data_IF_492938826694
#
_entry.id   IF_492938826694
#
_cell.length_a   1.000
_cell.length_b   1.000
_cell.length_c   1.000
_cell.angle_alpha   90.00
_cell.angle_beta   90.00
_cell.angle_gamma   90.00
#
_symmetry.space_group_name_H-M   'P 1'
#
loop_
_entity.id
_entity.type
_entity.pdbx_description
1 polymer ?
#
# COMPACT_ATOMS: atom_id res chain seq x y z
N UNK A 1 14.43 -38.08 -23.03
CA UNK A 1 14.52 -38.32 -21.85
C UNK A 1 12.79 -38.83 -21.37
N UNK A 2 12.52 -40.06 -20.93
CA UNK A 2 11.13 -40.54 -20.49
C UNK A 2 10.77 -40.07 -19.32
N UNK A 3 10.05 -38.78 -18.92
CA UNK A 3 9.68 -38.42 -17.51
C UNK A 3 8.79 -39.35 -17.50
N UNK A 4 9.28 -40.34 -16.48
CA UNK A 4 7.63 -41.35 -15.73
C UNK A 4 7.05 -40.00 -15.04
N UNK A 5 5.70 -40.76 -15.37
CA UNK A 5 4.45 -40.14 -14.06
C UNK A 5 4.91 -40.28 -12.70
N UNK A 6 5.53 -40.03 -12.36
CA UNK A 6 6.41 -39.72 -10.86
C UNK A 6 4.98 -38.85 -9.82
N UNK A 7 4.56 -40.03 -9.03
CA UNK A 7 3.20 -39.58 -8.63
C UNK A 7 3.97 -38.26 -7.21
N UNK A 8 3.42 -37.05 -7.40
CA UNK A 8 3.95 -36.02 -6.83
C UNK A 8 2.72 -35.90 -5.40
N UNK A 9 3.64 -35.39 -4.15
CA UNK A 9 3.16 -35.15 -3.08
C UNK A 9 3.23 -34.05 -2.70
N UNK A 10 2.64 -33.03 -2.11
CA UNK A 10 2.72 -31.50 -2.18
C UNK A 10 2.59 -31.45 -0.29
N UNK A 11 3.39 -31.19 0.62
CA UNK A 11 3.91 -31.84 2.16
C UNK A 11 4.65 -30.54 2.73
N UNK A 12 4.35 -29.69 3.95
CA UNK A 12 4.82 -29.21 5.08
C UNK A 12 6.08 -29.88 5.04
N UNK A 13 7.33 -29.21 4.71
CA UNK A 13 8.02 -29.30 5.29
C UNK A 13 9.10 -28.69 6.36
N UNK A 14 9.16 -29.58 8.03
CA UNK A 14 9.56 -28.85 8.93
C UNK A 14 10.95 -28.46 8.49
N UNK A 15 11.85 -28.85 7.55
CA UNK A 15 13.24 -28.98 7.80
C UNK A 15 13.29 -27.37 6.60
N UNK A 16 12.37 -27.60 6.36
CA UNK A 16 11.78 -25.68 6.12
C UNK A 16 10.65 -24.28 6.51
N UNK A 17 11.07 -24.45 7.74
CA UNK A 17 9.88 -23.92 8.52
C UNK A 17 8.65 -24.63 7.87
N UNK A 18 8.19 -25.16 7.79
CA UNK A 18 7.00 -25.90 7.42
C UNK A 18 6.43 -25.14 6.14
N UNK A 19 7.07 -24.44 5.09
CA UNK A 19 6.70 -24.33 3.44
C UNK A 19 6.37 -25.87 2.96
N UNK A 20 5.35 -25.98 2.30
CA UNK A 20 5.31 -26.50 1.24
C UNK A 20 6.31 -26.97 0.25
N UNK A 21 6.47 -28.03 -0.23
CA UNK A 21 7.45 -29.03 -0.91
C UNK A 21 6.96 -30.03 -1.66
N UNK A 22 7.25 -30.26 -2.82
CA UNK A 22 7.53 -31.21 -3.61
C UNK A 22 7.71 -32.08 -3.27
N UNK A 23 7.17 -33.61 -3.61
CA UNK A 23 7.87 -35.03 -2.80
C UNK A 23 7.65 -35.82 -4.09
N UNK A 24 8.58 -36.72 -4.27
CA UNK A 24 8.17 -38.13 -5.16
C UNK A 24 8.37 -39.37 -4.02
N UNK A 25 7.32 -40.35 -4.80
CA UNK A 25 7.95 -41.47 -4.05
C UNK A 25 9.04 -42.50 -4.99
N UNK A 26 9.79 -42.82 -3.77
CA UNK A 26 10.59 -43.90 -4.35
C UNK A 26 10.64 -45.36 -3.75
N UNK A 27 10.97 -46.30 -4.31
CA UNK A 27 11.06 -47.54 -4.01
C UNK A 27 11.92 -47.93 -3.38
N UNK A 28 12.61 -47.42 -2.38
CA UNK A 28 13.73 -47.67 -1.66
C UNK A 28 13.07 -48.05 0.02
N UNK A 29 13.68 -49.02 0.71
CA UNK A 29 13.84 -48.89 2.14
C UNK A 29 13.64 -48.12 3.14
N UNK A 30 12.57 -47.52 3.64
CA UNK A 30 12.65 -46.31 4.72
C UNK A 30 13.66 -46.63 5.57
N UNK A 31 14.46 -44.90 6.24
CA UNK A 31 15.26 -45.23 7.50
C UNK A 31 14.32 -44.27 8.43
N UNK A 32 14.85 -44.21 9.85
CA UNK A 32 14.41 -43.45 10.83
C UNK A 32 14.42 -42.02 10.48
N UNK A 33 13.28 -41.10 10.13
CA UNK A 33 13.09 -39.74 9.50
C UNK A 33 12.66 -39.87 8.43
N UNK A 34 12.26 -40.92 7.72
CA UNK A 34 11.53 -40.80 6.53
C UNK A 34 10.16 -40.43 6.47
N UNK A 35 9.60 -39.66 5.65
CA UNK A 35 8.57 -39.28 5.32
C UNK A 35 7.77 -40.82 4.20
N UNK A 36 7.16 -41.62 4.57
CA UNK A 36 6.34 -42.59 3.69
C UNK A 36 5.30 -42.37 3.47
N UNK A 37 4.44 -42.99 2.17
CA UNK A 37 3.15 -43.08 2.10
C UNK A 37 2.70 -44.78 1.79
N UNK A 38 1.64 -44.51 2.26
CA UNK A 38 0.64 -46.12 1.98
C UNK A 38 0.41 -46.03 0.58
N UNK A 39 0.94 -46.81 -0.34
CA UNK A 39 0.63 -47.29 -2.09
C UNK A 39 -0.20 -48.22 -1.74
N UNK A 40 0.24 -49.82 -1.54
CA UNK A 40 -0.63 -51.10 -1.65
C UNK A 40 -0.93 -51.86 -0.12
N UNK A 41 -2.47 -51.37 0.84
CA UNK A 41 -2.14 -51.76 1.98
C UNK A 41 -3.05 -53.49 1.65
N UNK A 42 -1.69 -54.18 2.43
CA UNK A 42 -2.22 -55.75 2.45
C UNK A 42 -3.24 -56.51 3.29
N UNK A 43 -3.19 -55.44 4.69
CA UNK A 43 -3.61 -56.42 6.12
C UNK A 43 -4.54 -55.30 6.02
N UNK A 44 -6.07 -56.14 6.02
CA UNK A 44 -7.63 -55.00 6.38
C UNK A 44 -7.56 -54.89 7.54
N UNK A 45 -6.88 -54.94 8.51
CA UNK A 45 -7.22 -54.88 9.90
C UNK A 45 -6.54 -53.37 10.26
N UNK A 46 -5.62 -53.40 10.00
CA UNK A 46 -4.40 -52.15 10.03
C UNK A 46 -5.74 -50.73 10.04
N UNK A 47 -5.56 -50.00 10.95
CA UNK A 47 -6.18 -48.61 10.66
C UNK A 47 -6.10 -47.35 9.64
N UNK A 48 -4.53 -47.26 9.02
CA UNK A 48 -3.95 -46.92 7.97
C UNK A 48 -5.10 -47.09 6.47
N UNK A 49 -4.36 -46.65 5.90
CA UNK A 49 -5.34 -46.85 4.17
C UNK A 49 -4.38 -46.10 2.98
N UNK A 50 -4.69 -46.71 1.96
CA UNK A 50 -3.91 -46.01 0.70
C UNK A 50 -3.79 -44.36 1.01
N UNK A 51 -2.90 -43.58 0.79
CA UNK A 51 -2.37 -42.22 0.73
C UNK A 51 -2.32 -41.62 2.22
N UNK A 52 -2.28 -42.62 2.92
CA UNK A 52 -2.00 -42.15 4.25
C UNK A 52 -0.59 -41.80 4.48
N UNK A 53 -0.01 -41.32 4.70
CA UNK A 53 1.52 -40.53 5.21
C UNK A 53 2.22 -40.87 6.55
N UNK A 54 3.07 -41.18 6.80
CA UNK A 54 3.28 -41.38 8.12
C UNK A 54 5.28 -40.73 8.05
N UNK A 55 5.63 -40.81 8.97
CA UNK A 55 7.12 -40.51 9.70
C UNK A 55 7.09 -41.87 10.36
N UNK A 56 8.73 -42.34 9.47
CA UNK A 56 9.25 -43.24 10.15
C UNK A 56 9.98 -42.96 11.72
N UNK A 57 9.65 -43.34 13.00
CA UNK A 57 10.14 -42.70 14.10
C UNK A 57 10.89 -43.98 14.37
N UNK A 58 11.07 -45.45 14.28
CA UNK A 58 12.07 -46.37 15.25
C UNK A 58 12.32 -47.19 14.14
N UNK A 59 13.45 -47.81 14.66
CA UNK A 59 14.35 -49.24 13.81
C UNK A 59 13.34 -50.23 14.21
N UNK A 60 13.23 -51.20 13.29
CA UNK A 60 12.95 -52.46 13.54
C UNK A 60 13.54 -53.47 12.82
N UNK A 61 13.88 -54.94 13.79
CA UNK A 61 15.21 -55.80 14.03
C UNK A 61 15.29 -56.02 12.02
N UNK A 62 16.43 -56.06 11.86
CA UNK A 62 17.32 -56.28 10.69
C UNK A 62 16.64 -57.61 10.24
N UNK A 63 16.43 -56.84 8.95
CA UNK A 63 15.65 -58.43 7.88
C UNK A 63 14.42 -58.54 7.97
N UNK A 64 13.71 -57.70 8.92
CA UNK A 64 12.36 -57.99 9.82
C UNK A 64 11.53 -57.50 8.29
N UNK A 65 11.69 -56.77 7.44
CA UNK A 65 10.79 -55.84 6.22
C UNK A 65 9.57 -55.44 6.70
N UNK A 66 10.10 -54.25 7.63
CA UNK A 66 8.79 -53.47 8.43
C UNK A 66 9.43 -52.56 8.84
N UNK A 67 8.61 -51.19 8.98
CA UNK A 67 9.66 -50.10 9.49
C UNK A 67 8.18 -49.59 10.73
N UNK A 68 8.58 -49.10 12.16
CA UNK A 68 7.68 -48.80 13.00
C UNK A 68 7.38 -47.09 12.47
N UNK A 69 6.28 -47.00 12.56
CA UNK A 69 5.89 -45.13 12.85
C UNK A 69 4.40 -45.38 14.48
N UNK A 70 4.99 -44.63 14.88
CA UNK A 70 4.00 -44.58 16.35
C UNK A 70 2.20 -44.17 15.78
N UNK A 71 2.11 -42.90 14.77
CA UNK A 71 1.10 -42.37 13.78
C UNK A 71 0.21 -44.16 13.38
N UNK A 72 0.85 -45.43 13.18
CA UNK A 72 0.26 -46.23 12.53
C UNK A 72 -0.46 -47.32 13.25
N UNK A 73 0.16 -46.93 14.85
CA UNK A 73 -0.62 -47.85 16.13
C UNK A 73 -1.54 -47.90 15.81
N UNK A 74 -2.16 -49.38 16.21
CA UNK A 74 -3.73 -49.32 16.62
C UNK A 74 -4.02 -50.16 17.58
N UNK A 75 -4.98 -50.81 17.90
CA UNK A 75 -5.24 -52.05 19.08
C UNK A 75 -4.62 -53.24 18.14
N UNK A 76 -4.92 -53.18 16.81
CA UNK A 76 -4.56 -54.55 16.05
C UNK A 76 -3.36 -54.51 15.74
N UNK A 77 -2.06 -53.33 15.39
CA UNK A 77 -1.12 -52.98 15.42
C UNK A 77 -0.44 -52.40 16.07
N UNK A 78 -0.56 -52.69 17.30
CA UNK A 78 0.25 -52.19 18.52
C UNK A 78 1.69 -51.43 18.61
N UNK A 79 2.38 -52.29 17.43
CA UNK A 79 3.72 -51.80 16.94
C UNK A 79 3.88 -50.55 16.05
N UNK A 80 2.69 -50.54 15.71
CA UNK A 80 2.80 -49.54 14.35
C UNK A 80 3.43 -49.65 13.66
N UNK A 81 3.45 -51.25 13.13
CA UNK A 81 4.43 -51.53 11.93
C UNK A 81 3.74 -51.93 10.65
N UNK A 82 4.75 -51.50 9.71
CA UNK A 82 4.52 -50.92 7.97
C UNK A 82 5.09 -51.96 7.29
N UNK A 83 4.67 -53.14 6.17
CA UNK A 83 5.30 -53.74 6.14
C UNK A 83 6.01 -52.93 5.12
N UNK A 84 7.50 -53.47 4.28
CA UNK A 84 8.22 -52.67 3.13
C UNK A 84 7.05 -52.90 1.33
N UNK A 85 6.69 -53.56 1.51
CA UNK A 85 5.66 -53.74 0.05
C UNK A 85 4.46 -52.95 0.44
N UNK A 86 3.93 -52.09 1.62
CA UNK A 86 2.75 -51.23 1.18
C UNK A 86 2.87 -50.24 1.31
N UNK A 87 4.41 -49.88 1.49
CA UNK A 87 5.01 -48.23 1.25
C UNK A 87 5.91 -48.03 0.09
N UNK A 88 5.40 -46.28 0.03
CA UNK A 88 7.11 -45.62 -0.75
C UNK A 88 7.79 -44.62 0.06
N UNK A 89 8.54 -43.97 0.40
CA UNK A 89 9.37 -43.28 0.81
C UNK A 89 9.48 -42.11 -0.20
N UNK A 90 8.91 -40.88 0.59
CA UNK A 90 8.95 -39.37 -0.12
C UNK A 90 10.21 -38.68 0.25
N UNK A 91 10.78 -38.76 -0.99
CA UNK A 91 12.07 -37.94 -1.00
C UNK A 91 11.80 -37.14 -1.90
N UNK A 92 12.09 -35.61 -1.08
CA UNK A 92 12.07 -34.36 -1.16
C UNK A 92 12.64 -33.81 -2.74
N UNK A 93 11.83 -32.98 -3.52
CA UNK A 93 12.56 -32.14 -4.69
C UNK A 93 13.06 -30.97 -4.24
N UNK A 94 13.62 -30.26 -5.46
CA UNK A 94 13.81 -28.63 -5.12
C UNK A 94 12.95 -27.61 -5.44
N UNK A 95 11.35 -28.56 -5.32
CA UNK A 95 10.65 -27.74 -5.43
C UNK A 95 9.66 -27.42 -4.60
N UNK A 96 9.36 -25.85 -4.38
CA UNK A 96 8.51 -25.50 -3.43
C UNK A 96 7.46 -24.46 -3.72
N UNK A 97 6.47 -24.64 -2.62
CA UNK A 97 4.88 -23.70 -2.94
C UNK A 97 5.12 -22.42 -2.16
N UNK A 98 4.85 -21.32 -2.52
CA UNK A 98 5.09 -19.66 -1.86
C UNK A 98 3.72 -19.31 -2.24
N UNK A 99 2.70 -19.12 -0.81
CA UNK A 99 1.98 -18.38 -1.00
C UNK A 99 2.55 -16.68 -0.52
N UNK A 100 2.54 -16.33 -2.35
CA UNK A 100 2.22 -15.08 -2.53
C UNK A 100 0.84 -14.15 -2.75
N UNK A 101 1.16 -12.69 -2.54
CA UNK A 101 -0.61 -12.60 -2.39
C UNK A 101 -1.14 -12.21 -3.56
N UNK A 102 -0.89 -12.75 -4.77
CA UNK A 102 -1.56 -13.25 -5.96
C UNK A 102 -1.80 -14.35 -6.23
N UNK A 103 -1.13 -15.47 -5.15
CA UNK A 103 -1.39 -16.63 -5.23
C UNK A 103 -0.22 -17.74 -4.66
N UNK A 104 -0.57 -18.83 -5.14
CA UNK A 104 0.88 -19.58 -4.81
C UNK A 104 1.74 -20.60 -5.87
N UNK A 105 2.92 -19.58 -5.74
CA UNK A 105 3.79 -19.88 -6.99
C UNK A 105 4.45 -20.77 -6.80
N UNK A 106 5.17 -21.88 -7.99
CA UNK A 106 5.68 -23.10 -7.68
C UNK A 106 7.48 -22.49 -7.96
N UNK A 107 8.32 -22.72 -7.11
CA UNK A 107 9.89 -21.93 -7.06
C UNK A 107 10.73 -23.52 -6.84
N UNK A 108 11.56 -23.46 -7.92
CA UNK A 108 12.99 -23.98 -7.81
C UNK A 108 14.04 -23.46 -6.82
N UNK A 109 14.42 -24.77 -5.69
CA UNK A 109 15.73 -23.63 -4.96
C UNK A 109 16.67 -24.51 -5.70
N UNK A 110 17.93 -23.20 -5.20
CA UNK A 110 18.62 -23.04 -6.56
C UNK A 110 19.95 -23.42 -5.45
N UNK A 111 21.38 -23.97 -5.53
CA UNK A 111 22.17 -23.45 -4.54
C UNK A 111 23.41 -22.65 -5.58
N UNK A 112 22.76 -21.62 -5.71
CA UNK A 112 24.01 -20.84 -6.22
C UNK A 112 23.80 -19.34 -5.42
N UNK A 113 24.94 -18.48 -6.18
CA UNK A 113 25.21 -16.76 -5.38
C UNK A 113 23.63 -16.53 -5.92
N UNK A 114 23.14 -15.63 -5.20
CA UNK A 114 22.31 -14.91 -5.45
C UNK A 114 22.52 -13.35 -5.95
N UNK A 115 21.50 -12.84 -6.72
CA UNK A 115 21.55 -11.40 -7.59
C UNK A 115 20.57 -10.55 -6.82
N UNK A 116 20.93 -9.16 -6.89
CA UNK A 116 20.04 -8.38 -6.05
C UNK A 116 18.85 -8.34 -6.87
N UNK A 117 17.85 -8.58 -5.82
CA UNK A 117 16.41 -8.26 -6.73
C UNK A 117 15.67 -9.87 -6.63
N UNK A 118 16.74 -10.72 -6.26
CA UNK A 118 16.35 -12.42 -6.59
C UNK A 118 15.30 -12.80 -5.09
N UNK A 119 14.09 -13.41 -4.93
CA UNK A 119 13.52 -13.96 -4.04
C UNK A 119 14.74 -15.08 -3.25
N UNK A 120 15.10 -15.31 -2.25
CA UNK A 120 15.64 -16.38 -1.58
C UNK A 120 15.08 -16.86 -0.20
N UNK A 121 15.14 -18.44 0.05
CA UNK A 121 14.67 -19.18 1.12
C UNK A 121 16.28 -19.48 2.00
N UNK A 122 16.07 -19.11 3.34
CA UNK A 122 16.82 -19.45 4.25
C UNK A 122 16.58 -20.81 4.85
N UNK A 123 17.90 -21.47 4.39
CA UNK A 123 17.70 -23.00 4.77
C UNK A 123 18.34 -23.63 5.64
N UNK A 124 19.17 -22.84 6.44
CA UNK A 124 20.21 -22.68 7.59
C UNK A 124 20.58 -21.61 8.22
N UNK A 125 20.10 -21.34 9.45
CA UNK A 125 20.63 -19.74 9.99
C UNK A 125 20.68 -19.78 11.57
N UNK A 126 21.06 -19.65 12.76
CA UNK A 126 21.04 -19.37 13.38
C UNK A 126 20.28 -17.85 13.92
N UNK A 127 20.92 -16.78 13.41
CA UNK A 127 20.25 -15.73 13.07
C UNK A 127 19.13 -15.49 12.41
N UNK A 128 18.30 -16.12 11.47
CA UNK A 128 17.30 -16.23 11.09
C UNK A 128 16.57 -17.10 10.60
N UNK A 129 14.79 -17.00 11.11
CA UNK A 129 14.10 -17.97 11.03
C UNK A 129 14.27 -19.53 10.15
N UNK A 130 14.31 -20.48 9.98
CA UNK A 130 14.32 -21.20 9.00
C UNK A 130 13.21 -21.36 8.09
N UNK A 131 13.27 -21.41 6.71
CA UNK A 131 12.42 -21.10 5.85
C UNK A 131 11.90 -19.61 6.00
N UNK A 132 12.52 -18.47 6.29
CA UNK A 132 12.49 -17.49 6.07
C UNK A 132 12.34 -17.20 4.46
N UNK A 133 11.43 -16.33 3.76
CA UNK A 133 11.50 -16.36 2.32
C UNK A 133 11.59 -14.45 2.61
N UNK A 134 12.57 -14.11 1.58
CA UNK A 134 13.08 -12.20 1.63
C UNK A 134 13.54 -12.54 -0.26
N UNK A 135 13.61 -11.16 -0.30
CA UNK A 135 14.56 -10.50 -1.69
C UNK A 135 15.23 -9.93 -1.56
N UNK A 136 16.60 -10.14 -1.81
CA UNK A 136 18.28 -9.89 -2.02
C UNK A 136 18.08 -8.27 -2.16
N UNK A 137 18.69 -7.61 -1.23
CA UNK A 137 18.84 -6.22 -1.45
C UNK A 137 20.55 -5.54 -1.98
N UNK A 138 20.92 -6.12 -1.16
CA UNK A 138 22.30 -6.36 -1.29
C UNK A 138 23.33 -7.28 -1.67
N UNK A 139 24.17 -7.49 -2.77
CA UNK A 139 25.61 -8.78 -2.59
C UNK A 139 26.42 -7.93 -2.49
N UNK A 140 27.35 -8.78 -1.56
CA UNK A 140 28.78 -8.30 -1.06
C UNK A 140 30.06 -9.64 -2.08
N UNK A 141 30.50 -8.84 -3.43
CA UNK A 141 31.15 -8.94 -4.11
C UNK A 141 32.74 -9.67 -3.46
N UNK A 142 32.87 -8.99 -2.52
CA UNK A 142 34.51 -9.49 -2.07
C UNK A 142 33.76 -10.82 -0.51
N UNK A 143 32.86 -11.73 -0.69
CA UNK A 143 32.41 -12.88 0.13
C UNK A 143 32.94 -13.70 -0.81
N UNK A 144 33.53 -15.05 -0.75
CA UNK A 144 33.99 -15.59 -1.35
C UNK A 144 32.72 -16.80 -1.21
N UNK A 145 31.80 -16.80 -0.59
CA UNK A 145 31.04 -17.51 -0.36
C UNK A 145 29.15 -16.80 -0.86
N UNK A 146 29.35 -15.80 -1.09
CA UNK A 146 28.12 -15.07 -1.46
C UNK A 146 26.93 -14.08 -0.40
N UNK A 147 27.29 -13.61 0.58
CA UNK A 147 26.89 -13.24 1.47
C UNK A 147 25.91 -11.98 1.16
N UNK A 148 24.96 -11.80 1.71
CA UNK A 148 23.55 -10.69 0.94
C UNK A 148 23.51 -9.68 1.81
N UNK A 149 23.00 -8.70 2.35
CA UNK A 149 21.72 -8.27 2.57
C UNK A 149 20.34 -8.49 2.07
N UNK A 150 19.40 -8.52 3.16
CA UNK A 150 17.66 -8.85 2.76
C UNK A 150 17.61 -7.52 3.57
N UNK A 151 15.93 -7.47 2.15
CA UNK A 151 15.25 -6.14 2.53
C UNK A 151 14.72 -6.09 3.62
N UNK A 152 13.79 -7.22 4.31
CA UNK A 152 13.05 -6.82 5.16
C UNK A 152 13.80 -7.57 6.45
N UNK A 153 14.42 -8.85 6.27
CA UNK A 153 14.82 -9.57 7.40
C UNK A 153 14.79 -9.87 8.30
N UNK A 154 15.45 -10.11 9.74
CA UNK A 154 14.46 -10.06 10.84
C UNK A 154 14.97 -9.96 11.78
N UNK A 155 14.41 -9.74 13.35
CA UNK A 155 14.84 -9.25 14.38
C UNK A 155 16.06 -8.22 14.13
N UNK A 156 15.71 -7.07 13.49
CA UNK A 156 16.46 -6.28 13.02
C UNK A 156 17.58 -6.50 12.28
N UNK A 157 18.31 -7.97 11.74
CA UNK A 157 19.40 -8.29 11.58
C UNK A 157 18.61 -8.16 9.66
N UNK A 158 19.29 -7.58 9.19
CA UNK A 158 19.59 -8.38 7.27
C UNK A 158 20.30 -8.89 6.62
N UNK A 159 21.78 -8.69 7.33
CA UNK A 159 22.65 -9.08 6.81
C UNK A 159 22.87 -10.51 7.01
N UNK A 160 22.86 -11.63 5.73
CA UNK A 160 23.05 -13.12 6.16
C UNK A 160 24.60 -13.50 5.24
N UNK A 161 25.23 -14.03 6.46
CA UNK A 161 26.79 -14.65 6.21
C UNK A 161 26.39 -16.16 5.34
N UNK A 162 26.49 -15.86 4.21
CA UNK A 162 26.62 -16.99 3.61
C UNK A 162 27.94 -18.01 4.02
N UNK A 163 28.86 -17.67 4.70
CA UNK A 163 30.12 -18.35 5.30
C UNK A 163 29.46 -19.53 6.42
N UNK A 164 28.30 -18.87 7.70
CA UNK A 164 27.84 -19.63 8.22
C UNK A 164 26.35 -19.66 8.24
N UNK A 165 25.56 -19.19 7.06
CA UNK A 165 24.35 -19.50 7.36
C UNK A 165 24.46 -19.91 5.76
N UNK A 166 23.16 -21.11 5.36
CA UNK A 166 23.08 -21.68 4.09
C UNK A 166 21.39 -20.66 3.41
N UNK A 167 21.36 -20.34 2.15
CA UNK A 167 20.31 -19.89 1.57
C UNK A 167 19.99 -20.90 0.27
N UNK A 168 18.86 -21.16 -0.55
CA UNK A 168 18.79 -21.02 -2.03
C UNK A 168 17.93 -19.87 -2.56
N UNK A 169 18.58 -20.00 -3.75
CA UNK A 169 17.39 -18.47 -4.64
C UNK A 169 16.39 -19.59 -5.00
N UNK A 170 15.44 -18.42 -5.26
CA UNK A 170 13.83 -19.35 -5.71
C UNK A 170 13.87 -19.18 -7.02
N UNK A 171 13.90 -19.80 -8.04
CA UNK A 171 13.84 -19.79 -9.60
C UNK A 171 12.31 -19.83 -9.91
N UNK A 172 11.00 -18.99 -10.29
CA UNK A 172 9.83 -19.35 -10.79
C UNK A 172 9.69 -20.45 -11.90
N UNK A 173 9.35 -21.03 -11.36
CA UNK A 173 9.02 -22.50 -12.20
C UNK A 173 7.44 -22.50 -12.61
N UNK A 174 7.32 -22.32 -14.46
CA UNK A 174 6.08 -22.43 -15.09
C UNK A 174 4.82 -23.88 -14.30
N UNK A 175 3.71 -23.54 -13.69
CA UNK A 175 2.95 -24.24 -13.35
C UNK A 175 2.75 -25.46 -14.57
N UNK A 176 3.19 -26.78 -14.81
CA UNK A 176 2.56 -27.85 -15.40
C UNK A 176 1.27 -28.21 -15.68
N UNK A 177 0.68 -27.36 -15.17
CA UNK A 177 -0.87 -27.27 -14.90
C UNK A 177 -1.57 -27.12 -15.87
N UNK A 178 -1.67 -28.62 -17.28
CA UNK A 178 -2.61 -28.22 -18.32
C UNK A 178 -3.99 -27.66 -17.96
N UNK A 179 -4.42 -27.20 -18.16
CA UNK A 179 -5.82 -27.19 -17.51
C UNK A 179 -6.43 -28.18 -18.45
N UNK A 180 -7.27 -28.53 -17.64
CA UNK A 180 -8.19 -29.73 -18.78
C UNK A 180 -8.97 -29.10 -19.34
N UNK A 181 -9.28 -29.68 -20.27
CA UNK A 181 -9.89 -29.28 -21.74
C UNK A 181 -11.13 -28.36 -21.67
N UNK A 182 -12.05 -28.95 -20.57
CA UNK A 182 -12.72 -28.49 -19.85
C UNK A 182 -13.25 -27.04 -19.25
N UNK A 183 -11.57 -26.83 -18.41
CA UNK A 183 -11.63 -26.24 -17.83
C UNK A 183 -10.78 -24.68 -18.81
N UNK A 184 -10.60 -25.18 -19.86
CA UNK A 184 -10.26 -24.01 -21.03
C UNK A 184 -11.34 -23.35 -21.44
N UNK A 185 -12.38 -24.14 -21.53
CA UNK A 185 -13.56 -23.48 -22.31
C UNK A 185 -14.19 -22.58 -21.23
N UNK A 186 -14.33 -22.89 -20.19
CA UNK A 186 -15.08 -21.78 -19.00
C UNK A 186 -13.98 -20.74 -18.58
N UNK A 187 -12.64 -21.36 -18.78
CA UNK A 187 -11.60 -19.76 -18.56
C UNK A 187 -11.71 -19.02 -19.55
N UNK A 188 -12.39 -19.52 -20.90
CA UNK A 188 -12.13 -18.67 -22.24
C UNK A 188 -13.22 -18.32 -22.41
N UNK A 189 -14.50 -18.35 -21.59
CA UNK A 189 -15.62 -17.89 -21.32
C UNK A 189 -15.98 -16.64 -20.52
N UNK A 190 -15.62 -16.70 -19.43
CA UNK A 190 -15.04 -15.98 -18.29
C UNK A 190 -13.87 -14.54 -18.68
N UNK A 191 -13.00 -15.37 -19.28
CA UNK A 191 -11.89 -14.03 -19.70
C UNK A 191 -12.99 -13.36 -21.12
N UNK A 192 -13.74 -14.22 -21.67
CA UNK A 192 -14.22 -13.16 -23.19
C UNK A 192 -15.83 -11.96 -21.90
N UNK A 193 -15.82 -12.81 -20.85
CA UNK A 193 -17.19 -11.93 -20.43
C UNK A 193 -16.06 -10.63 -19.53
N UNK A 194 -15.01 -11.22 -19.11
CA UNK A 194 -14.60 -10.21 -18.04
C UNK A 194 -13.89 -9.00 -19.35
N UNK A 195 -13.11 -9.28 -20.51
CA UNK A 195 -12.53 -8.19 -21.50
C UNK A 195 -14.17 -7.48 -22.31
N UNK A 196 -15.23 -8.41 -22.22
CA UNK A 196 -16.71 -7.54 -22.74
C UNK A 196 -16.46 -6.27 -21.55
N UNK A 197 -16.58 -6.72 -20.20
CA UNK A 197 -17.01 -6.16 -19.64
C UNK A 197 -15.62 -4.45 -19.26
N UNK A 198 -14.61 -4.62 -19.14
CA UNK A 198 -13.57 -3.69 -19.27
C UNK A 198 -13.69 -3.16 -20.47
N UNK A 199 -14.03 -3.40 -21.72
CA UNK A 199 -14.47 -3.00 -23.13
C UNK A 199 -15.31 -1.83 -22.60
N UNK A 200 -16.41 -2.14 -21.99
CA UNK A 200 -17.61 -1.08 -21.59
C UNK A 200 -17.44 -0.40 -20.95
N UNK A 201 -15.93 -0.61 -19.40
CA UNK A 201 -15.96 0.22 -18.55
C UNK A 201 -14.88 1.14 -19.70
N UNK A 202 -14.01 0.93 -20.16
CA UNK A 202 -13.24 1.76 -21.32
C UNK A 202 -13.72 2.39 -21.72
N UNK A 203 -14.83 2.26 -22.37
CA UNK A 203 -16.13 3.17 -23.21
C UNK A 203 -16.33 4.26 -22.39
N UNK A 204 -16.97 3.97 -21.25
CA UNK A 204 -17.65 5.07 -20.40
C UNK A 204 -16.33 6.16 -19.66
N UNK A 205 -15.26 5.36 -19.21
CA UNK A 205 -14.85 6.03 -19.07
C UNK A 205 -14.08 7.17 -20.09
N UNK A 206 -13.72 6.55 -20.96
CA UNK A 206 -13.58 7.54 -22.12
C UNK A 206 -14.77 8.75 -22.56
N UNK A 207 -15.80 8.75 -22.63
CA UNK A 207 -17.00 9.36 -22.80
C UNK A 207 -16.93 10.22 -21.15
N UNK A 208 -16.43 10.19 -20.37
CA UNK A 208 -16.43 11.14 -18.77
C UNK A 208 -15.63 11.66 -19.25
N UNK A 209 -14.25 11.56 -19.62
CA UNK A 209 -13.25 12.55 -19.80
C UNK A 209 -13.73 13.25 -20.84
N UNK A 210 -14.12 12.44 -22.48
CA UNK A 210 -14.71 13.96 -23.01
C UNK A 210 -15.73 14.92 -22.77
N UNK A 211 -16.37 14.58 -21.76
CA UNK A 211 -17.46 15.34 -21.01
C UNK A 211 -16.52 16.56 -20.10
N UNK A 212 -15.75 16.05 -18.95
CA UNK A 212 -14.74 16.36 -18.16
C UNK A 212 -14.45 17.57 -18.47
N UNK A 213 -13.41 17.15 -20.29
CA UNK A 213 -12.76 18.21 -20.80
C UNK A 213 -13.40 19.69 -21.33
N UNK A 214 -14.40 19.17 -21.96
CA UNK A 214 -15.70 20.07 -22.44
C UNK A 214 -16.22 21.00 -21.38
N UNK A 215 -16.30 20.93 -19.93
CA UNK A 215 -16.54 21.29 -19.06
C UNK A 215 -15.34 22.38 -18.58
N UNK A 216 -14.41 21.98 -18.37
CA UNK A 216 -12.77 22.31 -18.37
C UNK A 216 -13.02 23.49 -19.26
N UNK A 217 -13.02 23.53 -20.34
CA UNK A 217 -12.93 24.30 -21.54
C UNK A 217 -13.81 25.34 -21.40
N UNK A 218 -15.44 25.14 -20.94
CA UNK A 218 -16.28 26.28 -20.41
C UNK A 218 -15.88 27.14 -19.07
N UNK A 219 -15.41 26.20 -17.79
CA UNK A 219 -14.43 26.81 -16.91
C UNK A 219 -13.49 28.08 -17.13
N UNK A 220 -12.57 27.45 -17.55
CA UNK A 220 -11.48 28.58 -18.75
C UNK A 220 -12.12 29.91 -19.48
N UNK A 221 -13.21 29.78 -20.22
CA UNK A 221 -13.75 31.06 -20.48
C UNK A 221 -14.51 31.86 -19.80
N UNK A 222 -15.05 31.25 -18.62
CA UNK A 222 -15.78 31.75 -17.84
C UNK A 222 -14.56 32.01 -16.47
N UNK A 223 -13.62 31.56 -16.05
CA UNK A 223 -12.89 32.29 -15.35
C UNK A 223 -11.67 33.59 -16.18
N UNK A 224 -11.60 33.56 -17.35
CA UNK A 224 -11.10 34.52 -18.28
C UNK A 224 -11.93 35.73 -18.35
N UNK A 225 -13.27 35.57 -18.55
CA UNK A 225 -14.54 36.26 -18.25
C UNK A 225 -14.39 37.04 -16.87
N UNK A 226 -14.32 36.60 -15.92
CA UNK A 226 -14.57 37.47 -14.75
C UNK A 226 -13.07 37.80 -14.47
N UNK A 227 -11.53 37.54 -14.73
CA UNK A 227 -10.41 38.21 -14.75
C UNK A 227 -10.31 39.59 -15.02
N UNK A 228 -11.43 39.60 -16.92
CA UNK A 228 -11.08 40.85 -17.40
C UNK A 228 -12.40 42.14 -16.72
N UNK A 229 -13.58 41.32 -15.98
CA UNK A 229 -14.37 41.72 -15.21
C UNK A 229 -13.69 42.59 -14.08
N UNK A 230 -12.93 41.58 -13.23
CA UNK A 230 -11.95 42.16 -11.90
C UNK A 230 -11.35 43.21 -12.56
N UNK A 231 -10.40 43.08 -13.50
CA UNK A 231 -9.37 44.10 -13.98
C UNK A 231 -10.41 45.94 -14.48
N UNK A 232 -11.25 45.25 -14.81
CA UNK A 232 -12.08 46.95 -15.07
C UNK A 232 -13.02 46.96 -14.25
N UNK A 233 -13.68 46.46 -12.83
CA UNK A 233 -13.50 46.93 -11.71
C UNK A 233 -12.66 47.56 -10.95
N UNK A 234 -11.19 47.40 -10.88
CA UNK A 234 -10.28 47.73 -10.12
C UNK A 234 -9.71 48.96 -10.91
N UNK A 235 -9.73 49.00 -12.16
CA UNK A 235 -9.68 50.34 -12.76
C UNK A 235 -10.86 51.71 -12.34
N UNK A 236 -11.63 51.43 -12.40
CA UNK A 236 -13.14 52.08 -11.64
C UNK A 236 -13.28 52.57 -10.43
N UNK A 237 -12.42 51.72 -9.62
CA UNK A 237 -11.86 51.76 -7.87
C UNK A 237 -10.76 52.68 -8.21
N UNK A 238 -9.94 52.11 -8.55
CA UNK A 238 -8.91 53.31 -8.68
C UNK A 238 -9.21 54.69 -9.88
N UNK A 239 -10.15 55.19 -10.70
CA UNK A 239 -10.46 56.46 -10.79
C UNK A 239 -11.28 57.12 -9.70
N UNK A 240 -11.90 56.00 -8.93
CA UNK A 240 -12.74 56.93 -7.59
C UNK A 240 -11.67 57.42 -6.65
N UNK A 241 -10.99 56.56 -6.37
CA UNK A 241 -9.82 56.62 -5.70
C UNK A 241 -8.78 57.80 -5.50
N UNK A 242 -8.56 58.10 -7.25
CA UNK A 242 -8.13 59.25 -7.63
C UNK A 242 -8.86 60.73 -7.53
N UNK A 243 -9.98 60.65 -7.74
CA UNK A 243 -11.48 61.68 -7.84
C UNK A 243 -11.44 62.21 -6.10
N UNK A 244 -11.86 61.01 -5.63
CA UNK A 244 -11.65 61.38 -3.94
C UNK A 244 -10.15 62.37 -3.15
N UNK A 245 -8.96 61.98 -3.62
CA UNK A 245 -7.73 62.33 -3.39
C UNK A 245 -7.60 63.63 -3.80
N UNK A 246 -8.37 64.45 -5.19
CA UNK A 246 -8.51 65.56 -5.45
C UNK A 246 -9.43 65.89 -5.11
N UNK A 247 -10.38 65.66 -4.45
CA UNK A 247 -11.52 66.71 -3.87
C UNK A 247 -11.31 66.66 -2.74
N UNK A 248 -10.53 65.85 -2.19
CA UNK A 248 -10.21 66.18 -0.29
C UNK A 248 -8.75 65.38 -0.37
N UNK A 249 -7.80 66.36 -0.92
CA UNK A 249 -6.70 66.23 -0.63
C UNK A 249 -6.06 66.01 0.70
N UNK A 250 -5.18 65.07 1.32
CA UNK A 250 -4.47 64.67 2.57
C UNK A 250 -3.97 65.78 3.49
N UNK A 251 -4.47 66.46 3.82
CA UNK A 251 -3.30 67.72 4.50
C UNK A 251 -3.07 67.75 6.29
N UNK A 252 -1.87 68.15 6.57
CA UNK A 252 -1.65 68.37 7.58
C UNK A 252 -1.66 69.46 8.32
N UNK A 253 -2.78 70.21 7.81
CA UNK A 253 -2.87 71.98 7.98
C UNK A 253 -4.15 71.34 9.23
N UNK A 254 -3.45 71.79 10.74
CA UNK A 254 -4.68 71.40 11.49
C UNK A 254 -6.56 72.01 11.23
N UNK A 255 -7.03 71.18 11.71
CA UNK A 255 -8.43 71.73 12.30
C UNK A 255 -8.44 73.17 13.00
N UNK A 256 -9.06 73.89 12.57
CA UNK A 256 -9.24 75.62 13.57
C UNK A 256 -10.66 75.37 13.95
N UNK A 257 -10.86 75.20 15.15
CA UNK A 257 -12.58 75.16 15.87
C UNK A 257 -12.26 76.68 15.96
N UNK A 258 -13.58 77.43 15.49
CA UNK A 258 -13.78 78.76 15.85
C UNK A 258 -15.12 78.63 16.39
N UNK A 259 -15.44 78.86 17.92
CA UNK A 259 -16.74 79.05 18.88
C UNK A 259 -16.77 80.27 19.14
N UNK A 260 -17.86 81.21 18.40
CA UNK A 260 -18.33 82.61 18.54
C UNK A 260 -18.95 82.38 19.57
N UNK A 261 -20.00 81.35 19.63
CA UNK A 261 -21.13 81.85 20.60
C UNK A 261 -21.42 79.81 21.14
N UNK A 262 -21.77 79.76 22.43
CA UNK A 262 -22.10 78.21 22.50
C UNK A 262 -23.06 77.76 21.79
N UNK A 263 -22.53 76.40 20.91
CA UNK A 263 -23.16 75.54 20.16
C UNK A 263 -22.99 75.78 18.97
N UNK A 264 -22.37 77.05 18.65
CA UNK A 264 -22.14 77.24 17.04
C UNK A 264 -20.60 77.19 16.93
N UNK A 265 -20.51 75.91 16.08
CA UNK A 265 -19.19 76.39 15.51
C UNK A 265 -18.60 76.32 14.04
N UNK A 266 -17.55 76.76 13.99
CA UNK A 266 -17.29 76.90 12.35
C UNK A 266 -15.88 76.43 12.02
N UNK A 267 -15.59 75.40 11.38
CA UNK A 267 -14.56 74.58 11.17
C UNK A 267 -13.77 74.67 9.93
N UNK A 268 -12.50 75.11 9.96
CA UNK A 268 -11.58 75.52 9.14
C UNK A 268 -10.59 74.54 8.78
N UNK A 269 -9.95 74.28 7.88
CA UNK A 269 -8.66 74.03 7.20
C UNK A 269 -7.81 74.20 6.33
N UNK A 270 -6.47 74.81 6.81
CA UNK A 270 -5.81 75.48 5.41
C UNK A 270 -6.49 77.27 5.13
N UNK A 271 -6.99 77.73 6.44
CA UNK A 271 -7.68 78.68 6.13
C UNK A 271 -9.43 78.89 5.10
N UNK A 272 -9.32 78.12 5.07
CA UNK A 272 -10.77 77.50 4.12
C UNK A 272 -12.00 76.95 4.86
N UNK A 273 -13.12 77.39 4.69
CA UNK A 273 -14.30 76.94 5.97
C UNK A 273 -14.89 75.59 5.03
N UNK A 274 -14.79 74.63 5.82
CA UNK A 274 -15.35 73.33 6.11
C UNK A 274 -16.72 73.66 6.00
N UNK A 275 -17.85 73.16 4.99
CA UNK A 275 -19.24 72.94 4.85
C UNK A 275 -19.88 71.80 4.91
N UNK A 276 -20.93 71.34 5.64
CA UNK A 276 -21.14 70.15 5.63
C UNK A 276 -20.95 69.07 6.79
N UNK A 277 -20.22 69.95 7.73
CA UNK A 277 -19.20 69.06 8.67
C UNK A 277 -20.55 68.72 9.42
N UNK A 278 -20.77 67.31 9.60
CA UNK A 278 -22.22 66.53 10.48
C UNK A 278 -22.02 66.19 12.00
N UNK A 279 -20.92 65.85 12.17
CA UNK A 279 -20.20 65.54 13.74
C UNK A 279 -18.97 65.93 14.12
N UNK A 280 -18.42 66.45 14.73
CA UNK A 280 -17.19 66.82 15.58
C UNK A 280 -16.94 66.44 16.56
N UNK A 281 -16.36 65.20 16.78
CA UNK A 281 -15.92 64.92 17.89
C UNK A 281 -14.65 64.77 18.53
N UNK A 282 -14.59 65.39 19.91
CA UNK A 282 -13.18 65.99 20.29
C UNK A 282 -13.14 65.13 21.83
N UNK A 283 -12.13 64.25 21.28
CA UNK A 283 -11.46 63.04 22.50
C UNK A 283 -10.15 63.99 23.55
N UNK A 284 -10.56 65.14 24.12
CA UNK A 284 -9.68 65.84 24.97
C UNK A 284 -9.41 65.08 26.30
N UNK A 285 -8.31 64.60 26.23
CA UNK A 285 -7.61 63.65 27.70
C UNK A 285 -6.82 65.00 28.44
N UNK A 286 -7.88 65.70 29.33
CA UNK A 286 -7.09 67.01 30.26
C UNK A 286 -7.94 66.84 31.71
N UNK A 287 -7.89 66.76 32.39
CA UNK A 287 -7.58 66.70 34.22
C UNK A 287 -8.66 67.58 34.69
N UNK A 288 -9.90 67.40 35.16
CA UNK A 288 -10.79 68.25 35.53
C UNK A 288 -11.51 68.99 34.63
N UNK A 289 -13.02 68.57 34.36
CA UNK A 289 -13.77 69.43 34.55
C UNK A 289 -14.61 69.47 32.73
N UNK A 290 -15.30 68.74 32.52
CA UNK A 290 -16.57 68.63 31.38
C UNK A 290 -16.21 68.57 30.51
N UNK A 291 -16.92 67.07 29.45
CA UNK A 291 -16.59 66.98 28.17
C UNK A 291 -18.08 67.54 28.01
N UNK A 292 -18.22 68.64 26.82
CA UNK A 292 -18.88 68.85 25.93
C UNK A 292 -19.33 67.91 24.95
N UNK A 293 -19.81 66.98 25.11
CA UNK A 293 -21.29 66.26 24.10
C UNK A 293 -22.49 67.44 23.58
N UNK A 294 -21.75 68.01 22.40
CA UNK A 294 -22.82 69.03 21.62
C UNK A 294 -23.57 68.25 20.33
N UNK A 295 -24.17 67.20 20.60
CA UNK A 295 -25.20 66.70 19.87
C UNK A 295 -25.92 68.01 19.10
N UNK A 296 -25.96 68.45 17.98
CA UNK A 296 -27.30 69.13 17.56
C UNK A 296 -27.86 68.88 16.36
N UNK A 297 -28.59 68.77 16.26
CA UNK A 297 -30.03 68.22 15.33
C UNK A 297 -30.45 69.42 14.64
N UNK A 298 -30.27 70.45 13.66
CA UNK A 298 -30.92 70.98 12.76
C UNK A 298 -31.82 70.09 11.65
N UNK A 299 -32.85 70.10 11.34
CA UNK A 299 -33.58 70.09 10.31
C UNK A 299 -33.48 71.35 9.97
N UNK A 300 -34.05 71.26 8.55
CA UNK A 300 -33.79 72.08 7.17
C UNK A 300 -34.62 73.32 7.24
N UNK A 301 -34.08 74.10 6.42
CA UNK A 301 -34.68 75.24 5.63
C UNK A 301 -34.05 75.37 4.08
N UNK A 302 -34.78 75.00 3.20
CA UNK A 302 -34.61 75.48 1.96
C UNK A 302 -34.93 77.00 2.02
N UNK A 303 -34.65 77.78 0.78
CA UNK A 303 -34.78 79.26 0.47
C UNK A 303 -33.73 80.01 0.46
N UNK A 304 -32.56 80.19 -0.31
CA UNK A 304 -32.05 81.24 -0.87
C UNK A 304 -31.47 80.78 -2.13
N UNK A 305 -32.03 80.93 -2.81
CA UNK A 305 -31.27 81.16 -4.74
C UNK A 305 -32.88 81.85 -5.28
N UNK A 306 -32.46 83.41 -4.85
CA UNK A 306 -32.63 84.38 -6.24
C UNK A 306 -31.38 84.14 -6.93
#
# INVERSE_FOLDING_TARGET
>A
MTKTNEKIHVLADESLGGIKREYVEVDRKAEVGDKIVIVDKKYPDDIYKNGDIFTVDREVPPGSGYVGSDGAASDMNTGGLIYRGEYRVLEPTNIVHIDDPDGTERYEMVDRKAEVGEKVIVTKSDDFPKGLIDTVEYCYEFSDYGSIDLVEGADDLKYLDAAYEEYRVLVPVESEEEPQPSDLIDVIANLATRVAELERENRRIKDEIDTLHKDNLRHGEELEALKYAAKETDGKVAHLEADIEESFPATDAPLVFICRKPGRFEVYQDGKKLHGVMSVRINAKVGEFATHEIEYISGATEEERQ
#
